data_IF_040937753173
#
_entry.id   IF_040937753173
#
_cell.length_a   1.000
_cell.length_b   1.000
_cell.length_c   1.000
_cell.angle_alpha   90.00
_cell.angle_beta   90.00
_cell.angle_gamma   90.00
#
_symmetry.space_group_name_H-M   'P 1'
#
loop_
_entity.id
_entity.type
_entity.pdbx_description
1 polymer ?
#
# COMPACT_ATOMS: atom_id res chain seq x y z
N UNK A 1 3.10 -29.38 17.41
CA UNK A 1 2.22 -29.49 16.78
C UNK A 1 1.86 -28.60 15.90
N UNK A 2 1.55 -28.26 14.45
CA UNK A 2 1.91 -27.74 13.42
C UNK A 2 0.51 -26.82 13.65
N UNK A 3 0.60 -25.75 14.12
CA UNK A 3 -0.57 -24.78 13.38
C UNK A 3 -0.58 -24.06 12.27
N UNK A 4 -0.55 -24.28 11.12
CA UNK A 4 -0.58 -23.37 10.69
C UNK A 4 -1.91 -22.73 10.72
N UNK A 5 -2.09 -21.24 10.68
CA UNK A 5 -3.24 -20.72 10.50
C UNK A 5 -4.45 -20.78 9.65
N UNK A 6 -5.81 -21.51 9.87
CA UNK A 6 -6.27 -21.61 9.49
C UNK A 6 -7.02 -19.99 7.99
N UNK A 7 -6.93 -20.62 7.16
CA UNK A 7 -6.55 -19.59 5.74
C UNK A 7 -8.08 -19.62 6.06
N UNK A 8 -9.02 -18.48 6.45
CA UNK A 8 -10.32 -18.58 5.59
C UNK A 8 -10.29 -17.40 4.34
N UNK A 9 -9.41 -17.75 3.53
CA UNK A 9 -9.53 -17.01 2.35
C UNK A 9 -11.12 -16.96 1.75
N UNK A 10 -11.82 -16.26 1.95
CA UNK A 10 -12.87 -16.26 0.80
C UNK A 10 -12.74 -16.11 -0.32
N UNK A 11 -13.20 -17.53 -0.40
CA UNK A 11 -12.75 -17.18 -2.58
C UNK A 11 -13.82 -16.91 -3.20
N UNK A 12 -13.34 -16.14 -4.36
CA UNK A 12 -14.39 -15.41 -5.01
C UNK A 12 -16.05 -15.52 -5.11
N UNK A 13 -16.26 -14.38 -4.61
CA UNK A 13 -17.87 -13.99 -4.97
C UNK A 13 -17.84 -13.32 -6.42
N UNK A 14 -18.72 -13.68 -7.38
CA UNK A 14 -18.91 -12.98 -8.52
C UNK A 14 -19.42 -11.51 -8.75
N UNK A 15 -19.12 -10.86 -7.98
CA UNK A 15 -19.31 -9.22 -8.46
C UNK A 15 -18.71 -8.59 -9.55
N UNK A 16 -20.58 -8.63 -10.29
CA UNK A 16 -19.84 -8.07 -11.80
C UNK A 16 -19.62 -6.39 -11.61
N UNK A 17 -18.56 -6.01 -11.78
CA UNK A 17 -17.75 -4.69 -11.47
C UNK A 17 -17.81 -4.24 -12.96
N UNK A 18 -18.51 -2.93 -13.47
CA UNK A 18 -18.40 -2.59 -15.06
C UNK A 18 -17.92 -2.12 -15.29
N UNK A 19 -16.30 -2.74 -16.13
CA UNK A 19 -15.24 -2.30 -16.55
C UNK A 19 -15.03 -0.88 -17.38
N UNK A 20 -14.08 -0.35 -16.60
CA UNK A 20 -13.15 0.63 -17.32
C UNK A 20 -12.29 0.42 -18.69
N UNK A 21 -11.86 0.41 -19.37
CA UNK A 21 -11.16 0.01 -20.45
C UNK A 21 -9.74 -0.55 -19.81
N UNK A 22 -9.60 -1.53 -20.61
CA UNK A 22 -8.47 -2.52 -20.43
C UNK A 22 -7.20 -1.38 -20.58
N UNK A 23 -6.28 -1.04 -19.92
CA UNK A 23 -5.31 -0.30 -20.12
C UNK A 23 -4.29 -1.40 -20.72
N UNK A 24 -4.33 -0.81 -21.86
CA UNK A 24 -3.24 -1.67 -22.66
C UNK A 24 -1.90 -2.27 -22.66
N UNK A 25 -1.67 -3.06 -22.26
CA UNK A 25 -0.12 -2.92 -21.89
C UNK A 25 1.17 -2.22 -23.19
N UNK A 26 1.96 -1.41 -22.58
CA UNK A 26 3.11 -0.49 -22.95
C UNK A 26 2.29 0.79 -22.40
N UNK A 27 1.10 1.28 -22.09
CA UNK A 27 1.25 2.31 -21.13
C UNK A 27 1.89 2.62 -20.15
N UNK A 28 2.76 3.64 -20.32
CA UNK A 28 3.58 4.39 -19.07
C UNK A 28 3.03 5.38 -18.55
N UNK A 29 3.15 5.48 -16.93
CA UNK A 29 2.78 6.91 -16.28
C UNK A 29 3.66 6.99 -16.20
N UNK A 30 3.48 8.47 -16.91
CA UNK A 30 4.43 10.16 -16.23
C UNK A 30 4.25 10.80 -14.92
N UNK A 31 4.74 10.67 -14.27
CA UNK A 31 4.94 11.77 -13.02
C UNK A 31 4.80 13.14 -13.79
N UNK A 32 3.68 14.10 -13.54
CA UNK A 32 3.98 15.33 -14.05
C UNK A 32 4.03 16.54 -12.79
N UNK A 33 3.12 16.32 -11.72
CA UNK A 33 3.57 16.87 -10.70
C UNK A 33 5.37 16.92 -10.45
N UNK A 34 5.65 18.59 -10.01
CA UNK A 34 7.22 18.49 -9.68
C UNK A 34 7.86 17.65 -8.24
N UNK A 35 8.56 16.94 -8.44
CA UNK A 35 9.23 16.89 -7.31
C UNK A 35 8.62 18.12 -6.04
N UNK A 36 8.73 17.73 -4.49
CA UNK A 36 8.39 18.53 -3.87
C UNK A 36 9.29 18.12 -2.69
N UNK A 37 10.54 18.77 -2.08
CA UNK A 37 11.53 18.76 -1.29
C UNK A 37 10.97 19.71 0.02
N UNK A 38 10.84 18.81 1.26
CA UNK A 38 10.43 19.92 2.27
C UNK A 38 11.78 20.18 3.29
N UNK A 39 11.60 21.12 3.67
CA UNK A 39 12.96 21.56 5.36
C UNK A 39 13.43 20.14 5.63
N UNK A 40 14.73 19.76 6.05
CA UNK A 40 15.08 19.02 6.59
C UNK A 40 14.79 19.03 8.44
N UNK A 41 14.44 17.62 8.54
CA UNK A 41 14.17 17.80 10.24
C UNK A 41 15.55 17.80 11.09
N UNK A 42 16.40 17.14 10.52
CA UNK A 42 17.45 17.23 11.56
C UNK A 42 17.52 16.08 12.60
N UNK A 43 16.59 15.31 12.29
CA UNK A 43 16.40 14.06 13.07
C UNK A 43 15.66 13.07 12.64
N UNK A 44 15.81 12.10 13.29
CA UNK A 44 14.68 10.52 12.91
C UNK A 44 13.33 10.61 13.69
N UNK A 45 12.39 10.42 12.15
CA UNK A 45 11.22 11.04 12.26
C UNK A 45 10.89 9.61 13.21
N UNK A 46 11.30 8.57 13.31
CA UNK A 46 10.58 7.67 13.76
C UNK A 46 10.91 7.23 15.53
N UNK A 47 12.92 7.58 15.65
CA UNK A 47 12.91 6.73 16.66
C UNK A 47 13.91 8.72 17.52
N UNK A 48 13.76 9.28 16.86
CA UNK A 48 13.92 10.86 17.21
C UNK A 48 15.93 10.91 17.39
N UNK A 49 16.67 9.98 17.08
CA UNK A 49 18.18 9.96 16.99
C UNK A 49 18.56 11.07 15.76
N UNK A 50 19.16 11.95 16.36
CA UNK A 50 20.36 12.88 15.90
C UNK A 50 21.63 12.14 15.37
N UNK A 51 20.98 11.22 14.96
CA UNK A 51 22.86 10.33 13.86
C UNK A 51 23.70 11.32 13.49
N UNK A 52 24.92 10.92 12.89
CA UNK A 52 25.54 12.37 12.02
C UNK A 52 25.31 11.78 10.75
N UNK A 53 24.71 10.47 10.36
CA UNK A 53 24.53 10.56 8.50
C UNK A 53 22.99 10.55 8.69
N UNK A 54 21.77 10.94 8.67
CA UNK A 54 20.72 11.17 7.94
C UNK A 54 19.91 11.12 6.90
N UNK A 55 19.31 10.60 6.60
CA UNK A 55 18.49 9.80 5.25
C UNK A 55 17.59 10.65 4.67
N UNK A 56 17.28 11.19 3.42
CA UNK A 56 16.41 11.96 2.89
C UNK A 56 15.23 10.69 2.78
N UNK A 57 13.81 10.89 3.29
CA UNK A 57 12.22 9.68 3.11
C UNK A 57 11.79 10.50 2.12
N UNK A 58 11.54 8.98 1.77
CA UNK A 58 10.18 9.55 0.36
C UNK A 58 8.88 9.37 1.32
N UNK A 59 8.27 10.01 1.38
CA UNK A 59 7.03 9.77 2.05
C UNK A 59 6.24 8.75 1.00
N UNK A 60 5.08 9.21 -0.03
CA UNK A 60 5.04 8.18 -0.61
C UNK A 60 6.15 7.72 -1.37
N UNK A 61 6.47 6.55 -1.49
CA UNK A 61 7.62 5.50 -1.78
C UNK A 61 7.81 5.81 -3.27
N UNK A 62 9.05 6.17 -3.68
CA UNK A 62 9.46 6.13 -5.09
C UNK A 62 8.88 4.81 -6.09
N UNK A 63 8.98 3.75 -5.72
CA UNK A 63 8.43 2.57 -6.10
C UNK A 63 6.84 2.68 -6.54
N UNK A 64 5.59 3.48 -6.23
CA UNK A 64 4.82 3.92 -6.60
C UNK A 64 4.65 5.11 -7.04
N UNK A 65 5.36 5.62 -7.57
CA UNK A 65 5.68 7.28 -8.27
C UNK A 65 5.52 8.27 -7.30
N UNK A 66 6.03 8.25 -6.36
CA UNK A 66 5.78 9.32 -5.02
C UNK A 66 6.85 10.24 -5.29
N UNK A 67 6.62 11.51 -5.11
CA UNK A 67 7.88 12.73 -5.74
C UNK A 67 7.77 13.65 -4.41
N UNK A 68 7.23 13.37 -3.20
CA UNK A 68 7.69 13.91 -1.83
C UNK A 68 8.65 13.28 -1.12
N UNK A 69 9.82 14.33 -0.75
CA UNK A 69 10.48 14.20 -0.18
C UNK A 69 10.55 14.79 1.34
N UNK A 70 11.28 14.09 2.26
CA UNK A 70 11.60 14.85 3.42
C UNK A 70 13.19 14.57 3.71
N UNK A 71 14.11 15.62 3.54
CA UNK A 71 15.70 15.34 3.79
C UNK A 71 16.02 15.42 5.15
N UNK A 72 17.01 14.57 5.39
CA UNK A 72 17.83 14.33 6.96
C UNK A 72 16.42 13.90 8.18
N UNK A 73 15.85 12.93 7.56
CA UNK A 73 14.79 12.72 8.16
C UNK A 73 14.32 11.23 8.77
N UNK A 74 15.50 10.03 8.44
CA UNK A 74 15.59 8.85 8.65
C UNK A 74 16.80 8.25 8.94
N UNK A 75 16.94 7.53 10.86
CA UNK A 75 18.30 7.23 10.15
C UNK A 75 18.53 5.70 9.45
N UNK A 76 19.89 4.85 9.64
CA UNK A 76 19.90 3.79 8.66
C UNK A 76 19.18 2.55 9.13
N UNK A 77 19.06 2.27 10.43
CA UNK A 77 18.26 1.49 11.25
C UNK A 77 16.55 1.84 10.75
N UNK A 78 16.37 2.74 10.65
CA UNK A 78 15.18 2.96 10.51
C UNK A 78 14.31 2.58 8.95
N UNK A 79 15.10 2.99 8.32
CA UNK A 79 15.37 3.08 7.00
C UNK A 79 15.59 1.76 6.74
N UNK A 80 16.29 1.14 6.97
CA UNK A 80 16.48 -0.58 6.95
C UNK A 80 15.26 -1.07 7.25
N UNK A 81 14.63 -0.89 8.23
CA UNK A 81 12.93 -1.17 8.47
C UNK A 81 11.87 -0.83 8.00
N UNK A 82 11.68 0.15 7.58
CA UNK A 82 10.96 1.20 6.35
C UNK A 82 11.25 0.15 5.34
N UNK A 83 12.68 0.00 4.49
CA UNK A 83 12.25 -0.44 3.27
C UNK A 83 12.29 -1.92 2.95
N UNK A 84 12.40 -2.41 4.27
CA UNK A 84 11.95 -3.81 4.09
C UNK A 84 10.17 -4.32 3.65
N UNK A 85 9.71 -3.59 4.34
CA UNK A 85 7.77 -3.65 3.85
C UNK A 85 7.52 -2.97 2.99
N UNK A 86 8.15 -2.10 2.68
CA UNK A 86 8.31 -1.40 0.98
C UNK A 86 8.78 -2.09 0.10
N UNK A 87 9.60 -2.76 0.22
CA UNK A 87 10.37 -3.94 -0.59
C UNK A 87 9.00 -5.36 -1.02
N UNK A 88 8.50 -5.99 0.22
CA UNK A 88 7.44 -6.60 0.22
C UNK A 88 6.42 -5.84 -1.00
N UNK A 89 5.64 -4.81 -0.56
CA UNK A 89 4.78 -4.28 -1.51
C UNK A 89 5.30 -4.28 -3.14
N UNK A 90 6.46 -3.35 -3.19
CA UNK A 90 7.26 -2.90 -4.60
C UNK A 90 6.88 -3.89 -5.40
N UNK A 91 8.58 -5.16 -4.77
CA UNK A 91 8.90 -6.21 -5.81
C UNK A 91 7.82 -7.63 -5.35
N UNK A 92 6.81 -7.94 -4.63
CA UNK A 92 6.38 -9.30 -4.16
C UNK A 92 4.66 -9.08 -4.40
N UNK A 93 4.34 -7.87 -4.25
CA UNK A 93 2.62 -6.81 -4.62
C UNK A 93 2.26 -6.87 -5.56
N UNK A 94 3.27 -5.47 -6.36
CA UNK A 94 2.52 -4.68 -7.25
C UNK A 94 3.56 -5.18 -8.07
N UNK A 95 4.85 -6.04 -8.17
CA UNK A 95 5.63 -5.91 -9.21
C UNK A 95 5.83 -5.49 -10.43
N UNK A 96 4.88 -6.73 -11.04
CA UNK A 96 4.15 -6.81 -12.65
C UNK A 96 3.50 -5.79 -13.03
N UNK A 97 2.38 -5.26 -12.20
CA UNK A 97 1.99 -3.81 -12.26
C UNK A 97 2.89 -2.77 -12.41
N UNK A 98 3.83 -2.53 -11.74
CA UNK A 98 4.84 -1.07 -11.52
C UNK A 98 5.72 -1.38 -12.61
N UNK A 99 6.10 -2.22 -13.40
CA UNK A 99 6.53 -2.99 -13.92
C UNK A 99 5.94 -2.59 -15.73
N UNK A 100 5.10 -2.93 -15.76
CA UNK A 100 3.74 -2.89 -16.93
C UNK A 100 3.75 -1.79 -17.38
N UNK A 101 3.10 -0.39 -16.17
CA UNK A 101 3.12 1.07 -16.38
C UNK A 101 4.05 1.39 -16.21
N UNK A 102 5.53 1.17 -16.08
CA UNK A 102 6.56 2.13 -16.27
C UNK A 102 6.82 2.92 -15.20
N UNK A 103 6.63 2.22 -13.60
CA UNK A 103 7.12 3.73 -12.98
C UNK A 103 8.06 3.80 -12.55
N UNK A 104 8.72 4.66 -11.71
CA UNK A 104 10.24 4.72 -11.44
C UNK A 104 10.80 3.65 -10.54
N UNK A 105 11.78 3.52 -10.75
CA UNK A 105 13.06 2.67 -10.56
C UNK A 105 14.22 3.19 -10.54
N UNK A 106 15.15 2.75 -9.22
CA UNK A 106 16.60 3.18 -9.10
C UNK A 106 17.35 2.10 -10.17
N UNK A 107 17.07 0.93 -10.27
CA UNK A 107 17.92 0.15 -10.95
C UNK A 107 17.00 0.08 -12.62
N UNK A 108 17.66 0.20 -13.39
CA UNK A 108 16.94 0.02 -14.70
C UNK A 108 16.83 -1.26 -15.45
N UNK A 109 17.07 -2.52 -14.98
CA UNK A 109 16.89 -3.67 -15.53
C UNK A 109 15.52 -4.37 -14.80
N UNK A 110 14.28 -4.30 -15.42
CA UNK A 110 13.16 -4.97 -15.35
C UNK A 110 13.19 -6.41 -15.55
N UNK A 111 12.20 -7.09 -15.06
CA UNK A 111 12.15 -8.70 -15.36
C UNK A 111 11.95 -9.26 -16.69
N UNK A 112 12.06 -10.10 -17.54
CA UNK A 112 11.83 -10.62 -18.35
C UNK A 112 10.53 -11.69 -18.47
N UNK A 113 10.42 -11.88 -17.29
CA UNK A 113 9.31 -13.17 -17.10
C UNK A 113 8.93 -12.75 -15.40
N UNK A 114 7.52 -13.40 -15.14
CA UNK A 114 7.02 -13.25 -13.96
C UNK A 114 6.16 -14.95 -13.55
N UNK A 115 6.74 -15.28 -12.01
CA UNK A 115 5.87 -16.35 -11.48
C UNK A 115 4.54 -15.95 -11.36
N UNK A 116 3.86 -16.98 -11.67
CA UNK A 116 2.42 -17.49 -11.36
C UNK A 116 2.38 -18.51 -10.43
N UNK A 117 1.39 -19.18 -9.93
CA UNK A 117 1.27 -20.18 -8.97
C UNK A 117 -0.28 -20.84 -9.63
N UNK A 118 0.42 -21.88 -10.06
CA UNK A 118 -1.00 -22.86 -10.32
C UNK A 118 -1.66 -23.83 -9.63
N UNK A 119 -2.37 -23.65 -8.86
CA UNK A 119 -2.80 -24.65 -7.65
C UNK A 119 -3.61 -25.78 -8.08
N UNK A 120 -3.29 -26.70 -7.65
CA UNK A 120 -4.16 -28.18 -8.01
C UNK A 120 -5.05 -28.39 -7.67
N UNK A 121 -5.42 -29.36 -7.84
CA UNK A 121 -6.91 -29.94 -7.01
C UNK A 121 -6.58 -30.77 -5.58
N UNK A 122 -5.06 -31.26 -5.49
CA UNK A 122 -4.68 -31.50 -4.15
C UNK A 122 -4.17 -30.53 -3.35
N UNK A 123 -4.50 -29.22 -3.98
CA UNK A 123 -3.92 -28.18 -2.61
C UNK A 123 -2.70 -27.52 -3.01
N UNK A 124 -1.49 -28.68 -3.98
CA UNK A 124 -0.11 -28.73 -4.26
C UNK A 124 -0.19 -27.44 -5.48
N UNK A 125 1.20 -27.08 -5.40
CA UNK A 125 1.30 -25.65 -6.26
C UNK A 125 2.60 -26.06 -7.10
N UNK A 126 1.99 -25.64 -8.58
CA UNK A 126 3.21 -25.31 -9.45
C UNK A 126 3.51 -24.25 -9.97
N UNK A 127 4.85 -23.74 -9.81
CA UNK A 127 5.43 -22.41 -9.93
C UNK A 127 5.66 -21.87 -11.79
N UNK A 128 5.04 -21.47 -12.48
CA UNK A 128 5.08 -21.54 -13.81
C UNK A 128 6.00 -19.74 -14.12
N UNK A 129 6.94 -19.65 -15.14
CA UNK A 129 7.25 -18.19 -15.12
C UNK A 129 6.61 -18.10 -16.58
N UNK A 130 6.05 -16.98 -16.49
CA UNK A 130 5.35 -16.54 -17.98
C UNK A 130 6.42 -14.95 -18.47
N UNK A 131 6.26 -14.49 -19.60
CA UNK A 131 6.97 -13.84 -20.43
C UNK A 131 6.31 -12.79 -19.90
N UNK A 132 6.60 -11.53 -19.93
CA UNK A 132 6.00 -10.10 -19.32
C UNK A 132 5.54 -10.08 -20.87
N UNK A 133 5.74 -10.16 -22.12
CA UNK A 133 4.82 -9.68 -22.71
C UNK A 133 3.56 -10.48 -22.84
N UNK A 134 3.33 -11.26 -22.10
CA UNK A 134 2.64 -12.43 -22.05
C UNK A 134 1.67 -12.43 -20.63
N UNK A 135 2.46 -11.78 -19.35
CA UNK A 135 1.99 -11.92 -18.31
C UNK A 135 0.33 -10.56 -17.95
N UNK A 136 -0.84 -11.09 -17.71
CA UNK A 136 -1.82 -10.31 -17.45
C UNK A 136 -1.37 -9.68 -16.57
N UNK A 137 -0.90 -8.13 -16.75
CA UNK A 137 -1.05 -6.95 -16.12
C UNK A 137 -2.02 -6.65 -14.85
N UNK A 138 -2.14 -6.91 -13.80
CA UNK A 138 -3.17 -6.53 -12.70
C UNK A 138 -2.72 -6.13 -11.68
N UNK A 139 -3.63 -5.13 -10.90
CA UNK A 139 -3.13 -4.37 -9.98
C UNK A 139 -3.92 -4.99 -8.38
N UNK A 140 -3.79 -5.45 -7.93
CA UNK A 140 -4.73 -6.23 -7.07
C UNK A 140 -4.29 -5.09 -5.52
N UNK A 141 -5.17 -4.80 -4.98
CA UNK A 141 -4.81 -3.82 -3.43
C UNK A 141 -6.08 -4.28 -2.13
N UNK A 142 -5.56 -4.08 -1.14
CA UNK A 142 -6.97 -4.27 0.09
C UNK A 142 -7.44 -3.21 -0.09
N UNK A 143 -8.47 -3.08 0.59
CA UNK A 143 -9.54 -2.03 0.95
C UNK A 143 -9.86 -2.41 2.37
N UNK A 144 -9.81 -1.42 3.35
CA UNK A 144 -9.81 -1.33 4.44
C UNK A 144 -11.18 -0.93 4.90
N UNK A 145 -11.79 -1.32 6.12
CA UNK A 145 -12.42 -0.92 6.88
C UNK A 145 -12.17 0.03 7.77
N UNK A 146 -13.25 1.10 8.12
CA UNK A 146 -12.50 2.20 9.27
C UNK A 146 -11.47 1.19 10.44
N UNK A 147 -10.83 2.13 10.86
CA UNK A 147 -9.86 1.52 11.57
C UNK A 147 -10.67 1.82 13.42
N UNK A 148 -10.32 0.90 14.33
CA UNK A 148 -10.79 0.83 15.43
C UNK A 148 -10.96 1.61 16.11
N UNK A 149 -10.30 2.21 16.09
CA UNK A 149 -10.27 4.20 16.56
C UNK A 149 -11.24 4.92 16.32
N UNK A 150 -11.44 4.97 14.72
CA UNK A 150 -12.26 6.36 14.02
C UNK A 150 -13.64 5.70 14.22
N UNK A 151 -13.69 4.12 14.48
CA UNK A 151 -15.08 3.51 14.32
C UNK A 151 -15.60 4.13 16.21
N UNK A 152 -14.57 4.35 16.64
CA UNK A 152 -15.11 4.35 18.36
C UNK A 152 -14.83 2.94 19.08
N UNK A 153 -13.94 2.26 18.90
CA UNK A 153 -13.91 0.56 19.45
C UNK A 153 -12.87 1.70 20.38
N UNK A 154 -12.92 0.54 21.37
CA UNK A 154 -11.58 0.60 22.76
C UNK A 154 -10.62 -0.38 22.39
N UNK A 155 -9.35 -0.06 23.29
CA UNK A 155 -8.52 -1.09 23.10
C UNK A 155 -8.35 -2.57 23.37
N UNK A 156 -9.54 -2.78 23.99
CA UNK A 156 -9.91 -4.29 24.50
C UNK A 156 -10.89 -4.66 23.30
N UNK A 157 -11.34 -3.98 22.28
CA UNK A 157 -12.14 -4.50 21.44
C UNK A 157 -11.32 -4.45 19.78
N UNK A 158 -9.63 -4.23 19.86
CA UNK A 158 -8.60 -4.61 19.34
C UNK A 158 -8.78 -5.54 18.69
N UNK A 159 -8.64 -5.96 17.43
CA UNK A 159 -8.76 -6.97 16.35
C UNK A 159 -7.10 -7.35 15.97
N UNK A 160 -6.70 -8.70 16.21
CA UNK A 160 -5.56 -8.74 15.71
C UNK A 160 -5.64 -9.14 13.63
N UNK A 161 -6.78 -8.65 13.09
CA UNK A 161 -7.34 -8.83 11.88
C UNK A 161 -7.44 -7.51 11.63
N UNK A 162 -6.86 -7.63 9.78
CA UNK A 162 -7.24 -6.54 9.37
C UNK A 162 -8.46 -6.86 8.38
N UNK A 163 -9.78 -5.89 8.31
CA UNK A 163 -10.99 -6.44 7.72
C UNK A 163 -10.33 -6.27 6.23
N UNK A 164 -9.92 -6.90 5.01
CA UNK A 164 -10.32 -6.91 3.80
C UNK A 164 -11.02 -7.29 3.14
N UNK A 165 -11.51 -6.16 2.00
CA UNK A 165 -11.57 -6.64 0.63
C UNK A 165 -10.74 -6.77 -0.28
N UNK A 166 -10.49 -7.81 -1.32
CA UNK A 166 -9.42 -7.47 -2.63
C UNK A 166 -9.93 -6.77 -3.50
N UNK A 167 -9.44 -5.50 -3.88
CA UNK A 167 -9.27 -4.63 -5.06
C UNK A 167 -9.13 -5.30 -6.36
N UNK A 168 -9.46 -5.35 -7.39
CA UNK A 168 -8.29 -5.73 -8.49
C UNK A 168 -8.89 -4.75 -9.51
N UNK A 169 -7.98 -4.08 -10.38
CA UNK A 169 -7.64 -3.45 -11.60
C UNK A 169 -6.80 -4.19 -12.48
N UNK A 170 -7.48 -4.59 -13.95
CA UNK A 170 -6.47 -5.63 -14.58
C UNK A 170 -7.55 -5.71 -16.27
N UNK A 171 -6.83 -6.59 -16.85
CA UNK A 171 -7.87 -6.94 -18.01
C UNK A 171 -9.35 -7.68 -17.79
N UNK A 172 -9.67 -7.96 -18.66
CA UNK A 172 -11.35 -8.62 -18.25
C UNK A 172 -10.70 -10.16 -17.97
N UNK A 173 -11.80 -10.83 -16.89
CA UNK A 173 -11.20 -12.36 -16.85
C UNK A 173 -11.62 -12.92 -17.95
N UNK A 174 -11.96 -13.42 -18.10
CA UNK A 174 -11.86 -14.00 -20.14
C UNK A 174 -10.52 -14.10 -20.52
N UNK A 175 -10.10 -12.90 -20.72
CA UNK A 175 -8.36 -12.56 -21.36
C UNK A 175 -7.56 -13.32 -20.36
N UNK A 176 -7.48 -12.71 -19.12
CA UNK A 176 -6.45 -13.56 -18.15
C UNK A 176 -6.68 -15.17 -18.29
N UNK A 177 -7.58 -15.53 -18.21
CA UNK A 177 -8.02 -17.11 -18.45
C UNK A 177 -7.64 -17.80 -19.83
N UNK A 178 -7.78 -17.10 -21.03
CA UNK A 178 -7.47 -17.55 -22.39
C UNK A 178 -5.62 -16.77 -22.61
N UNK A 179 -5.13 -16.21 -21.81
CA UNK A 179 -3.83 -16.26 -21.49
C UNK A 179 -3.20 -16.93 -21.10
N UNK A 180 -3.92 -17.72 -19.63
CA UNK A 180 -2.76 -18.42 -19.22
C UNK A 180 -3.49 -20.24 -19.01
N UNK A 181 -4.94 -19.96 -19.84
CA UNK A 181 -5.32 -21.63 -20.26
C UNK A 181 -3.92 -22.73 -20.94
N UNK A 182 -3.25 -22.36 -21.95
CA UNK A 182 -2.19 -23.02 -22.32
C UNK A 182 -0.67 -23.64 -21.81
N UNK A 183 -1.10 -22.72 -20.36
CA UNK A 183 -0.15 -22.68 -18.98
C UNK A 183 -0.15 -23.56 -18.27
N UNK A 184 -1.82 -23.65 -17.74
CA UNK A 184 -2.63 -25.00 -16.96
C UNK A 184 -2.59 -25.79 -17.97
N UNK A 185 -2.69 -26.06 -19.08
CA UNK A 185 -3.38 -27.18 -19.55
C UNK A 185 -1.43 -28.18 -19.52
N UNK A 186 -0.33 -27.84 -19.89
CA UNK A 186 0.76 -27.60 -19.82
C UNK A 186 0.99 -28.54 -18.60
N UNK A 187 0.54 -27.41 -17.18
CA UNK A 187 0.81 -27.76 -15.94
C UNK A 187 -0.03 -29.13 -15.85
N UNK A 188 -1.26 -29.41 -15.82
CA UNK A 188 -2.09 -30.46 -15.73
C UNK A 188 -1.46 -32.14 -16.39
N UNK A 189 -0.98 -31.44 -17.73
CA UNK A 189 -0.53 -32.57 -18.64
C UNK A 189 0.97 -33.09 -18.13
N UNK A 190 2.03 -32.27 -17.18
CA UNK A 190 3.02 -32.75 -16.57
C UNK A 190 2.61 -33.10 -15.35
N UNK A 191 1.60 -32.59 -14.30
CA UNK A 191 1.39 -33.29 -13.25
C UNK A 191 0.52 -34.34 -12.73
N UNK A 192 -0.56 -34.60 -14.10
CA UNK A 192 -1.71 -35.29 -13.99
C UNK A 192 -2.78 -34.72 -12.98
N UNK A 193 -2.58 -33.84 -12.82
CA UNK A 193 -3.90 -33.44 -11.98
C UNK A 193 -4.37 -32.30 -12.31
N UNK A 194 -5.28 -31.97 -12.19
CA UNK A 194 -6.49 -31.01 -12.30
C UNK A 194 -6.00 -29.37 -11.99
N UNK A 195 -5.79 -28.18 -12.76
CA UNK A 195 -5.42 -26.70 -12.10
C UNK A 195 -6.97 -26.54 -11.65
N UNK A 196 -7.01 -26.34 -10.01
CA UNK A 196 -8.14 -25.79 -9.37
C UNK A 196 -8.19 -24.35 -9.25
N UNK A 197 -7.40 -23.49 -9.16
CA UNK A 197 -7.31 -21.94 -9.56
C UNK A 197 -5.60 -21.55 -9.63
N UNK A 198 -6.04 -20.07 -10.05
CA UNK A 198 -4.41 -19.79 -10.52
C UNK A 198 -4.32 -18.72 -9.32
N UNK A 199 -2.93 -17.97 -8.88
CA UNK A 199 -2.78 -16.66 -7.83
C UNK A 199 -1.33 -16.09 -8.26
N UNK A 200 -1.17 -15.17 -7.63
CA UNK A 200 0.16 -14.52 -8.13
C UNK A 200 0.96 -15.12 -6.92
N UNK A 201 2.06 -15.88 -7.06
CA UNK A 201 3.33 -16.54 -6.53
C UNK A 201 3.56 -15.85 -5.40
N UNK A 202 3.40 -14.96 -4.81
CA UNK A 202 3.46 -14.89 -3.03
C UNK A 202 2.28 -14.36 -2.58
N UNK A 203 2.02 -14.63 -1.49
CA UNK A 203 1.11 -14.12 -1.03
C UNK A 203 1.20 -12.59 -0.03
N UNK A 204 -0.56 -12.18 -0.62
CA UNK A 204 -0.95 -11.04 0.06
C UNK A 204 -1.10 -10.17 1.62
N UNK A 205 -0.04 -10.25 2.30
CA UNK A 205 -0.22 -10.03 3.40
C UNK A 205 -0.31 -8.05 3.46
N UNK A 206 -1.91 -8.28 4.43
CA UNK A 206 -2.24 -6.57 5.07
C UNK A 206 -1.22 -6.16 5.69
N UNK A 207 -0.46 -6.90 6.92
CA UNK A 207 0.47 -6.11 7.57
C UNK A 207 1.20 -4.96 6.94
N UNK A 208 2.10 -6.09 5.83
CA UNK A 208 3.47 -5.01 5.44
C UNK A 208 2.68 -3.54 4.72
N UNK A 209 1.49 -4.00 4.46
CA UNK A 209 0.50 -2.78 3.26
C UNK A 209 -0.11 -1.51 3.87
N UNK A 210 -0.24 -1.64 5.28
CA UNK A 210 -0.81 -1.00 6.34
C UNK A 210 0.25 -0.49 7.09
N UNK A 211 1.45 -1.09 7.19
CA UNK A 211 2.94 -0.93 7.99
C UNK A 211 3.37 0.68 6.82
N UNK A 212 3.24 0.20 5.75
CA UNK A 212 3.33 0.96 4.51
C UNK A 212 2.38 2.48 4.56
N UNK A 213 1.16 2.21 4.79
CA UNK A 213 -0.16 3.20 5.01
C UNK A 213 1.07 4.49 6.59
N UNK A 214 0.95 3.41 7.38
CA UNK A 214 1.33 4.09 8.44
C UNK A 214 2.55 4.90 8.69
N UNK A 215 3.49 4.62 7.90
CA UNK A 215 5.01 5.25 6.82
C UNK A 215 4.67 6.28 6.37
N UNK A 216 3.99 6.27 5.34
CA UNK A 216 3.19 7.41 4.65
C UNK A 216 2.70 8.58 5.57
N UNK A 217 1.58 8.38 6.24
CA UNK A 217 0.77 8.89 6.82
C UNK A 217 1.68 9.87 8.04
N UNK A 218 2.47 9.04 8.83
CA UNK A 218 3.47 9.84 9.57
C UNK A 218 4.91 10.86 9.05
N UNK A 219 5.14 10.15 8.38
CA UNK A 219 6.37 11.32 7.18
C UNK A 219 5.47 12.55 6.79
N UNK A 220 4.47 11.98 6.18
CA UNK A 220 3.24 13.16 6.25
C UNK A 220 3.27 14.15 6.70
N UNK A 221 2.80 13.98 8.07
CA UNK A 221 2.62 14.38 9.02
C UNK A 221 3.61 15.12 9.51
N UNK A 222 4.54 14.79 10.05
CA UNK A 222 5.86 15.62 10.17
C UNK A 222 6.16 16.59 8.95
N UNK A 223 5.97 16.28 7.97
CA UNK A 223 6.63 17.16 6.56
C UNK A 223 5.44 18.53 6.81
N UNK A 224 4.20 18.43 6.95
CA UNK A 224 3.78 19.65 6.12
C UNK A 224 3.22 20.53 8.31
N UNK A 225 3.66 19.50 9.28
CA UNK A 225 2.84 19.95 10.62
C UNK A 225 4.44 20.30 11.36
N UNK A 226 5.14 19.31 11.52
CA UNK A 226 6.60 19.18 12.11
C UNK A 226 6.12 18.16 13.23
N UNK A 227 7.94 17.87 13.56
CA UNK A 227 7.81 16.79 14.10
C UNK A 227 7.57 17.06 15.52
N UNK A 228 7.59 17.93 16.48
CA UNK A 228 7.08 18.50 17.58
C UNK A 228 5.31 18.63 18.11
N UNK A 229 5.05 18.93 17.16
CA UNK A 229 3.36 18.85 16.83
C UNK A 229 2.36 18.04 17.23
N UNK A 230 2.81 16.72 17.33
CA UNK A 230 2.17 16.01 17.30
C UNK A 230 2.37 14.69 18.48
N UNK A 231 1.67 14.06 19.49
CA UNK A 231 2.37 13.22 20.15
C UNK A 231 2.08 11.63 19.31
N UNK A 232 2.85 11.21 18.77
CA UNK A 232 2.92 10.03 17.66
C UNK A 232 2.65 8.69 18.20
N UNK A 233 1.86 8.08 17.39
CA UNK A 233 1.21 6.87 17.62
C UNK A 233 0.94 5.62 17.24
N UNK A 234 1.62 5.82 15.72
CA UNK A 234 2.41 4.92 14.61
C UNK A 234 3.60 4.73 14.72
N UNK A 235 4.38 4.97 15.61
CA UNK A 235 5.75 4.47 15.59
C UNK A 235 6.33 3.24 16.14
N UNK A 236 5.26 2.66 16.89
CA UNK A 236 5.41 1.35 16.86
C UNK A 236 5.82 -0.19 15.92
N UNK A 237 3.75 0.51 15.28
CA UNK A 237 3.60 -0.20 14.05
C UNK A 237 4.96 -0.07 12.79
N UNK A 238 5.44 1.61 12.66
CA UNK A 238 6.10 1.40 11.62
C UNK A 238 7.97 0.84 11.83
N UNK A 239 7.72 0.68 13.63
CA UNK A 239 9.48 0.10 13.66
C UNK A 239 9.23 -1.45 13.99
N UNK A 240 8.20 -2.10 14.21
CA UNK A 240 8.31 -3.44 14.07
C UNK A 240 8.15 -3.97 12.78
N UNK A 241 9.32 -5.36 12.88
CA UNK A 241 9.52 -6.15 12.14
C UNK A 241 8.46 -7.35 12.40
N UNK A 242 7.02 -7.19 11.65
CA UNK A 242 6.14 -8.44 11.54
C UNK A 242 6.75 -9.43 11.16
N UNK A 243 7.66 -10.18 10.65
CA UNK A 243 8.40 -11.32 10.01
C UNK A 243 8.64 -11.72 11.50
N UNK A 244 8.95 -11.25 12.20
CA UNK A 244 9.82 -12.06 13.27
C UNK A 244 9.01 -11.77 14.41
N UNK A 245 7.89 -10.97 14.91
CA UNK A 245 6.88 -11.45 15.87
C UNK A 245 5.90 -12.62 15.89
N UNK A 246 5.81 -13.16 17.15
CA UNK A 246 4.16 -13.90 17.17
C UNK A 246 2.86 -12.75 16.94
N UNK A 247 2.21 -12.54 16.15
CA UNK A 247 1.46 -11.52 15.64
C UNK A 247 0.31 -11.56 16.39
N UNK A 248 0.14 -10.80 17.45
CA UNK A 248 -1.51 -10.48 18.25
C UNK A 248 -1.29 -8.85 18.36
N UNK A 249 -0.44 -8.22 19.30
CA UNK A 249 -0.22 -6.76 19.39
C UNK A 249 -0.15 -5.96 18.64
N UNK A 250 0.72 -5.79 17.42
CA UNK A 250 1.05 -5.11 16.66
C UNK A 250 0.21 -5.62 15.73
N UNK A 251 -0.44 -6.30 15.22
CA UNK A 251 -1.48 -6.28 14.05
C UNK A 251 -2.75 -6.20 15.08
N UNK A 252 -3.08 -6.22 15.94
CA UNK A 252 -3.68 -4.93 16.86
C UNK A 252 -4.06 -4.09 16.47
N UNK A 253 -2.39 -3.40 16.86
CA UNK A 253 -2.86 -1.95 16.99
C UNK A 253 -2.61 -1.49 15.59
N UNK A 254 -2.23 -1.98 14.77
CA UNK A 254 -2.49 -1.58 13.09
C UNK A 254 -3.78 -1.68 12.49
N UNK A 255 -4.78 -2.81 12.92
CA UNK A 255 -6.02 -2.52 12.63
C UNK A 255 -6.61 -1.03 13.66
N UNK A 256 -6.31 -1.14 14.19
CA UNK A 256 -6.97 0.34 15.24
C UNK A 256 -6.68 1.57 14.51
N UNK A 257 -5.46 1.42 14.06
CA UNK A 257 -5.05 3.15 13.85
C UNK A 257 -4.79 2.99 12.35
N UNK A 258 -4.77 2.08 11.57
CA UNK A 258 -5.01 2.02 10.17
C UNK A 258 -6.11 1.70 9.34
N UNK A 259 -6.81 2.37 8.64
CA UNK A 259 -7.65 1.60 8.08
C UNK A 259 -8.15 2.33 6.49
N UNK A 260 -9.35 2.29 6.17
CA UNK A 260 -9.67 2.68 4.93
C UNK A 260 -11.31 2.80 4.65
N UNK A 261 -11.69 2.90 3.23
CA UNK A 261 -12.88 2.45 2.60
C UNK A 261 -13.16 1.69 1.97
N UNK A 262 -13.94 0.44 2.05
CA UNK A 262 -14.80 -0.73 1.28
C UNK A 262 -15.39 -0.01 0.12
N UNK A 263 -15.97 1.20 0.44
CA UNK A 263 -16.47 1.86 -1.37
C UNK A 263 -15.47 1.51 -2.56
N UNK A 264 -16.69 1.90 -3.67
CA UNK A 264 -16.05 2.08 -4.41
C UNK A 264 -15.61 3.39 -5.15
N UNK A 265 -14.58 3.81 -5.40
CA UNK A 265 -14.08 5.26 -5.77
C UNK A 265 -13.82 5.36 -7.59
N UNK A 266 -14.36 6.29 -8.08
CA UNK A 266 -14.34 6.42 -9.62
C UNK A 266 -12.89 6.56 -10.03
N UNK A 267 -12.52 6.11 -11.33
CA UNK A 267 -11.05 6.41 -11.62
C UNK A 267 -11.08 7.79 -11.70
N UNK A 268 -9.78 8.27 -11.82
CA UNK A 268 -9.15 9.55 -12.28
C UNK A 268 -7.87 9.38 -13.70
N UNK A 269 -8.48 10.80 -14.52
CA UNK A 269 -7.76 10.62 -15.80
C UNK A 269 -6.12 11.13 -15.53
N UNK A 270 -6.16 11.78 -14.47
CA UNK A 270 -4.53 12.15 -14.23
C UNK A 270 -4.29 12.20 -12.58
N UNK A 271 -4.86 11.55 -11.71
CA UNK A 271 -4.59 11.43 -10.04
C UNK A 271 -4.02 10.44 -10.36
N UNK A 272 -2.59 10.29 -9.80
CA UNK A 272 -2.06 9.12 -9.16
C UNK A 272 -2.21 8.69 -7.83
N UNK A 273 -2.11 9.53 -6.92
CA UNK A 273 -1.74 9.79 -5.65
C UNK A 273 -2.62 10.69 -5.14
N UNK A 274 -3.32 11.19 -3.53
CA UNK A 274 -3.52 12.16 -3.19
C UNK A 274 -3.33 11.76 -1.92
N UNK A 275 -2.73 13.06 -0.83
CA UNK A 275 -2.49 13.17 0.41
C UNK A 275 -2.71 14.04 1.37
N UNK A 276 -4.03 14.10 2.50
CA UNK A 276 -4.26 15.18 2.95
C UNK A 276 -4.55 15.17 4.50
N UNK A 277 -4.54 15.92 5.18
CA UNK A 277 -4.56 16.15 7.17
C UNK A 277 -5.78 16.67 7.24
N UNK A 278 -6.53 16.11 8.20
CA UNK A 278 -7.64 16.27 8.99
C UNK A 278 -7.56 16.27 10.75
N UNK A 279 -7.99 16.89 11.18
CA UNK A 279 -8.06 16.85 12.80
C UNK A 279 -9.92 16.49 12.96
N UNK A 280 -9.69 15.22 13.69
CA UNK A 280 -10.86 14.57 14.33
C UNK A 280 -10.86 14.38 15.40
N UNK A 281 -12.10 14.76 16.52
CA UNK A 281 -12.30 14.98 18.11
C UNK A 281 -12.57 13.90 18.87
N UNK A 282 -11.78 12.96 19.51
CA UNK A 282 -12.21 12.01 20.11
C UNK A 282 -11.94 11.57 21.08
N UNK A 283 -13.21 11.53 22.56
CA UNK A 283 -12.78 11.45 23.52
C UNK A 283 -12.16 12.88 24.30
N UNK A 284 -13.02 13.75 23.81
CA UNK A 284 -12.28 15.08 23.86
C UNK A 284 -11.00 15.54 23.86
N UNK A 285 -10.57 15.00 23.16
CA UNK A 285 -8.96 15.29 22.50
C UNK A 285 -8.81 15.44 20.74
N UNK A 286 -7.98 16.17 19.94
CA UNK A 286 -8.03 16.01 19.11
C UNK A 286 -6.73 14.92 18.14
N UNK A 287 -7.00 14.76 17.06
CA UNK A 287 -6.04 13.98 16.41
C UNK A 287 -5.97 14.20 15.18
N UNK A 288 -4.53 14.44 14.77
CA UNK A 288 -4.23 14.17 13.09
C UNK A 288 -4.29 13.15 12.57
N UNK A 289 -5.21 12.85 11.85
CA UNK A 289 -5.50 12.06 10.94
C UNK A 289 -5.06 12.18 9.28
N UNK A 290 -4.04 10.75 8.72
CA UNK A 290 -3.96 11.20 7.24
C UNK A 290 -4.84 10.42 6.51
N UNK A 291 -5.30 11.22 5.29
CA UNK A 291 -6.09 10.98 4.15
C UNK A 291 -5.67 10.41 3.43
N UNK A 292 -5.39 9.58 2.66
CA UNK A 292 -4.34 8.77 1.59
C UNK A 292 -5.56 8.10 0.34
N UNK A 293 -5.20 8.52 -1.01
CA UNK A 293 -6.05 8.28 -1.86
C UNK A 293 -4.69 7.38 -2.61
N UNK A 294 -5.06 6.02 -2.86
CA UNK A 294 -3.22 5.48 -3.60
C UNK A 294 -4.03 4.81 -4.69
N UNK A 295 -3.21 5.30 -5.97
CA UNK A 295 -3.99 4.67 -6.94
C UNK A 295 -5.00 5.45 -8.00
N UNK A 296 -5.18 6.16 -7.67
CA UNK A 296 -6.62 7.18 -8.25
C UNK A 296 -6.53 7.01 -9.48
N UNK A 297 -5.84 7.30 -10.27
CA UNK A 297 -5.86 6.98 -11.78
C UNK A 297 -7.07 5.60 -11.97
N UNK A 298 -6.33 4.71 -11.53
CA UNK A 298 -7.01 3.16 -12.17
C UNK A 298 -8.21 2.98 -10.88
N UNK A 299 -9.27 3.90 -10.28
CA UNK A 299 -10.02 3.62 -9.00
C UNK A 299 -9.46 3.12 -7.69
N UNK A 300 -8.28 2.99 -7.55
CA UNK A 300 -7.86 2.51 -6.12
C UNK A 300 -8.33 3.09 -4.65
N UNK A 301 -8.10 2.47 -3.87
CA UNK A 301 -8.65 2.66 -2.35
C UNK A 301 -8.35 4.02 -2.24
N UNK A 302 -9.50 3.91 -1.06
CA UNK A 302 -8.82 5.52 0.18
C UNK A 302 -8.60 4.57 1.37
N UNK A 303 -7.49 5.25 2.20
CA UNK A 303 -6.73 4.97 3.38
C UNK A 303 -6.89 6.13 4.18
N UNK A 304 -6.89 5.95 5.54
CA UNK A 304 -6.25 6.90 6.56
C UNK A 304 -5.82 6.21 7.78
N UNK A 305 -4.63 6.61 8.12
CA UNK A 305 -4.73 6.56 9.53
C UNK A 305 -4.10 7.56 10.77
N UNK A 306 -4.52 7.13 11.90
CA UNK A 306 -4.39 7.97 13.17
C UNK A 306 -2.97 7.89 13.18
N UNK A 307 -2.39 9.47 13.27
CA UNK A 307 -0.97 9.70 13.34
C UNK A 307 -0.53 10.29 14.57
N UNK A 308 -1.12 10.50 15.10
CA UNK A 308 -0.98 10.93 17.08
C UNK A 308 -2.17 12.05 17.47
N UNK A 309 -2.22 12.38 18.91
CA UNK A 309 -2.72 13.35 19.67
C UNK A 309 -2.54 14.84 19.35
N UNK A 310 -3.22 15.27 18.38
CA UNK A 310 -2.46 17.09 18.15
C UNK A 310 -2.29 17.74 19.13
N UNK A 311 -0.79 18.44 19.12
CA UNK A 311 -0.99 19.87 19.98
C UNK A 311 -1.34 21.10 19.44
N UNK A 312 -1.59 21.85 20.73
CA UNK A 312 -2.11 23.45 20.54
C UNK A 312 -2.08 23.78 19.22
N UNK A 313 -0.63 24.11 19.33
CA UNK A 313 -0.15 24.42 17.69
C UNK A 313 -0.30 23.79 16.47
N UNK A 314 -0.50 22.66 16.75
CA UNK A 314 -1.06 22.24 15.06
C UNK A 314 -2.48 22.20 15.31
N UNK A 315 -3.35 22.52 15.68
CA UNK A 315 -5.28 22.38 16.40
C UNK A 315 -5.06 23.72 15.63
N UNK A 316 -3.97 24.73 16.27
CA UNK A 316 -4.37 26.28 15.81
C UNK A 316 -3.98 26.18 13.93
N UNK A 317 -2.64 25.71 13.92
CA UNK A 317 -2.27 25.77 12.56
C UNK A 317 -3.22 25.11 11.45
N UNK A 318 -3.94 24.04 11.94
CA UNK A 318 -4.91 23.13 10.93
C UNK A 318 -5.97 24.02 10.70
N UNK A 319 -6.59 24.26 12.11
CA UNK A 319 -7.83 25.12 12.16
C UNK A 319 -7.70 26.75 11.25
N UNK A 320 -6.86 27.11 11.36
CA UNK A 320 -7.25 28.39 10.79
C UNK A 320 -6.85 28.54 9.59
N UNK A 321 -6.17 27.27 8.64
CA UNK A 321 -5.99 27.29 7.22
C UNK A 321 -6.96 26.70 6.55
N UNK A 322 -8.07 27.52 5.42
CA UNK A 322 -8.91 26.45 4.53
C UNK A 322 -8.84 25.00 4.37
N UNK A 323 -10.20 24.40 4.28
CA UNK A 323 -9.59 22.60 4.34
C UNK A 323 -9.42 22.32 2.92
N UNK A 324 -8.61 21.48 2.91
CA UNK A 324 -7.59 20.85 1.87
C UNK A 324 -6.46 21.98 1.67
N UNK A 325 -5.82 22.94 2.89
CA UNK A 325 -4.55 23.69 2.32
C UNK A 325 -3.62 22.76 2.50
N UNK A 326 -3.73 21.18 3.49
CA UNK A 326 -2.83 20.26 3.28
C UNK A 326 -2.77 18.97 2.27
N UNK A 327 -3.71 19.00 1.50
CA UNK A 327 -3.84 18.43 0.71
C UNK A 327 -2.85 18.61 -0.49
N UNK A 328 -1.93 17.17 -0.97
CA UNK A 328 -0.94 16.81 -1.59
C UNK A 328 -1.57 16.04 -2.80
N UNK A 329 -1.48 16.54 -3.94
CA UNK A 329 -1.70 15.23 -5.51
C UNK A 329 -0.46 15.54 -6.40
N UNK A 330 -0.54 13.79 -6.67
CA UNK A 330 0.66 13.49 -7.65
C UNK A 330 0.07 13.21 -9.06
N UNK A 331 0.15 14.17 -9.75
CA UNK A 331 -0.74 14.33 -11.17
C UNK A 331 0.34 13.62 -12.16
N UNK A 332 -0.19 12.59 -12.76
CA UNK A 332 0.27 11.80 -14.25
C UNK A 332 -0.83 11.88 -15.43
N UNK A 333 0.47 11.75 -16.43
CA UNK A 333 -0.11 11.22 -17.45
C UNK A 333 -0.03 10.02 -17.94
N UNK A 334 -0.66 9.15 -18.74
CA UNK A 334 -0.82 7.75 -19.06
C UNK A 334 -0.67 8.52 -21.07
N UNK A 335 1.25 7.75 -21.31
CA UNK A 335 1.48 7.86 -22.46
C UNK A 335 1.12 6.53 -23.22
N UNK A 336 -0.06 6.54 -24.06
CA UNK A 336 -0.33 5.13 -24.89
C UNK A 336 1.42 4.99 -25.59
N UNK A 337 1.95 3.62 -26.24
CA UNK A 337 3.11 3.35 -26.65
C UNK A 337 3.43 3.99 -28.33
#
# INVERSE_FOLDING_TARGET
MNDKPELTTSMWPLGKSKFVAPYRMNTKIEVKSPSHTYSPVGQCIYCGTRASKLKEEHIIPLSLGGNLVLPASSCVDCESITGRFEQEIARHFIWPFRTGMGFPSRKKKNPEDFEIDFILEDDSCERVRIERRLYPTELYLHKFTTCGFLAGKSDEEKTDSIAVVGWRNGPAFEEVKRVLFSFALDVERRTKKRVKAVAPARYFYPAPFAQMLAKISHSYAVAELGAISFRPILLDIISTDVRQKRESQAAKDISHFVGGSIEAFPHHDDLLHSVDIELVDVGGRTYVVVQLWLFAIVGGAKYHAVVGEALDKAVEQVRSNLPGSYARSIKVSLKSP
#
